data_IF_202973139066
#
_entry.id   IF_202973139066
#
_cell.length_a   1.000
_cell.length_b   1.000
_cell.length_c   1.000
_cell.angle_alpha   90.00
_cell.angle_beta   90.00
_cell.angle_gamma   90.00
#
_symmetry.space_group_name_H-M   'P 1'
#
loop_
_entity.id
_entity.type
_entity.pdbx_description
1 polymer ?
#
# COMPACT_ATOMS: atom_id res chain seq x y z
N UNK A 1 21.85 -0.85 -19.18
CA UNK A 1 22.12 -1.95 -18.90
C UNK A 1 23.14 -2.70 -20.12
N UNK A 2 24.18 -3.47 -19.88
CA UNK A 2 24.66 -4.65 -20.71
C UNK A 2 23.54 -5.46 -20.37
N UNK A 3 23.84 -6.62 -21.76
CA UNK A 3 22.13 -7.41 -21.82
C UNK A 3 22.68 -8.55 -20.90
N UNK A 4 23.93 -8.82 -20.58
CA UNK A 4 23.91 -10.38 -19.53
C UNK A 4 24.06 -9.49 -18.08
N UNK A 5 24.08 -8.12 -17.74
CA UNK A 5 23.52 -7.97 -16.59
C UNK A 5 22.14 -8.14 -16.42
N UNK A 6 21.24 -7.69 -17.26
CA UNK A 6 19.76 -7.88 -17.38
C UNK A 6 19.62 -9.46 -17.07
N UNK A 7 19.77 -10.43 -17.94
CA UNK A 7 19.94 -11.98 -17.54
C UNK A 7 20.39 -12.34 -16.54
N UNK A 8 21.31 -11.69 -15.81
CA UNK A 8 21.60 -12.22 -14.53
C UNK A 8 20.59 -11.58 -13.22
N UNK A 9 19.94 -10.20 -13.49
CA UNK A 9 18.82 -9.94 -12.91
C UNK A 9 17.74 -10.77 -12.97
N UNK A 10 17.10 -10.84 -14.15
CA UNK A 10 16.02 -12.05 -14.91
C UNK A 10 16.06 -13.51 -14.12
N UNK A 11 17.41 -13.95 -14.23
CA UNK A 11 17.40 -15.13 -13.13
C UNK A 11 17.58 -14.80 -11.82
N UNK A 12 18.39 -13.72 -11.27
CA UNK A 12 18.10 -14.16 -9.86
C UNK A 12 16.48 -13.53 -9.36
N UNK A 13 15.90 -12.41 -10.07
CA UNK A 13 14.77 -12.04 -9.84
C UNK A 13 13.78 -12.80 -9.82
N UNK A 14 13.85 -13.94 -10.95
CA UNK A 14 12.75 -15.01 -10.92
C UNK A 14 13.19 -16.06 -9.90
N UNK A 15 14.14 -16.34 -9.73
CA UNK A 15 14.90 -17.31 -8.30
C UNK A 15 13.99 -16.54 -7.18
N UNK A 16 14.01 -15.44 -6.35
CA UNK A 16 13.45 -14.47 -5.95
C UNK A 16 11.89 -14.53 -5.41
N UNK A 17 11.61 -14.60 -7.22
CA UNK A 17 9.99 -14.82 -6.69
C UNK A 17 9.67 -15.92 -6.44
N UNK A 18 10.61 -17.04 -6.54
CA UNK A 18 10.17 -18.23 -6.44
C UNK A 18 10.51 -18.47 -4.81
N UNK A 19 11.49 -17.95 -4.28
CA UNK A 19 11.24 -17.89 -2.69
C UNK A 19 10.41 -17.21 -2.40
N UNK A 20 9.73 -16.06 -2.51
CA UNK A 20 8.77 -15.49 -2.24
C UNK A 20 7.57 -16.06 -2.34
N UNK A 21 6.95 -16.80 -2.73
CA UNK A 21 5.90 -18.21 -3.08
C UNK A 21 6.31 -19.10 -1.42
N UNK A 22 7.20 -18.86 -0.49
CA UNK A 22 7.22 -19.80 0.33
C UNK A 22 7.44 -19.09 1.32
N UNK A 23 6.27 -18.08 2.29
CA UNK A 23 7.04 -17.48 3.32
C UNK A 23 8.21 -16.56 3.17
N UNK A 24 8.12 -15.60 2.22
CA UNK A 24 9.00 -14.34 2.46
C UNK A 24 9.98 -14.22 2.64
N UNK A 25 10.48 -15.05 3.89
CA UNK A 25 11.80 -15.55 4.76
C UNK A 25 12.97 -16.17 4.35
N UNK A 26 13.79 -15.85 3.85
CA UNK A 26 15.02 -16.96 3.81
C UNK A 26 15.68 -17.25 4.91
N UNK A 27 15.47 -18.60 5.47
CA UNK A 27 15.89 -18.84 6.59
C UNK A 27 17.51 -18.81 6.58
N UNK A 28 18.11 -19.13 5.49
CA UNK A 28 19.68 -19.52 5.05
C UNK A 28 20.37 -18.23 5.34
N UNK A 29 19.70 -16.85 4.75
CA UNK A 29 20.18 -15.48 5.41
C UNK A 29 19.61 -15.04 6.60
N UNK A 30 18.56 -15.16 6.77
CA UNK A 30 18.12 -14.55 8.19
C UNK A 30 17.25 -13.36 7.02
N UNK A 31 16.71 -13.53 6.24
CA UNK A 31 16.10 -12.23 5.46
C UNK A 31 14.78 -12.49 4.77
N UNK A 32 13.70 -11.03 5.43
CA UNK A 32 12.86 -11.34 4.78
C UNK A 32 12.98 -10.27 2.90
N UNK A 33 12.56 -10.66 2.30
CA UNK A 33 12.71 -10.21 0.98
C UNK A 33 11.44 -9.62 0.05
N UNK A 34 11.27 -8.23 -0.39
CA UNK A 34 10.11 -7.52 -0.74
C UNK A 34 11.11 -6.67 -1.92
N UNK A 35 10.02 -7.12 -2.75
CA UNK A 35 9.43 -6.44 -4.31
C UNK A 35 9.09 -4.66 -4.04
N UNK A 36 9.89 -3.68 -3.70
CA UNK A 36 9.75 -2.41 -3.66
C UNK A 36 10.21 -1.67 -4.63
N UNK A 37 8.63 -0.82 -5.14
CA UNK A 37 8.76 0.45 -6.36
C UNK A 37 10.12 1.58 -5.47
N UNK A 38 10.72 1.74 -6.74
CA UNK A 38 12.07 2.59 -6.45
C UNK A 38 11.98 4.25 -6.24
N UNK A 39 12.02 4.87 -5.39
CA UNK A 39 11.74 6.61 -5.59
C UNK A 39 11.53 7.44 -6.57
N UNK A 40 10.61 7.84 -6.87
CA UNK A 40 10.32 8.53 -8.43
C UNK A 40 9.37 7.55 -9.62
N UNK A 41 9.10 6.43 -9.12
CA UNK A 41 8.80 5.48 -10.03
C UNK A 41 7.07 5.57 -10.33
N UNK A 42 6.89 5.47 -11.51
CA UNK A 42 5.18 6.08 -11.80
C UNK A 42 4.50 4.70 -12.09
N UNK A 43 3.33 4.62 -11.94
CA UNK A 43 2.41 3.56 -12.36
C UNK A 43 2.57 3.13 -13.59
N UNK A 44 2.45 3.87 -14.60
CA UNK A 44 2.47 4.08 -16.16
C UNK A 44 3.49 3.58 -15.99
N UNK A 45 4.59 3.41 -15.84
CA UNK A 45 6.01 3.16 -16.30
C UNK A 45 6.47 1.59 -15.75
N UNK A 46 5.45 1.30 -15.09
CA UNK A 46 5.86 -0.62 -14.39
C UNK A 46 5.52 -1.27 -15.64
N UNK A 47 5.15 -1.17 -16.52
CA UNK A 47 5.06 -1.81 -17.56
C UNK A 47 6.42 -1.92 -18.68
N UNK A 48 7.54 -1.27 -18.64
CA UNK A 48 8.24 -0.86 -19.72
C UNK A 48 9.47 -1.68 -18.97
N UNK A 49 10.08 -1.19 -18.03
CA UNK A 49 10.80 -2.21 -17.74
C UNK A 49 11.17 -2.36 -16.04
N UNK A 50 10.80 -3.36 -16.00
CA UNK A 50 10.49 -4.12 -14.15
C UNK A 50 11.82 -3.87 -13.13
N UNK A 51 13.02 -3.32 -13.68
CA UNK A 51 14.47 -3.74 -13.00
C UNK A 51 14.60 -2.13 -12.76
N UNK A 52 13.89 -0.82 -13.60
CA UNK A 52 14.60 0.32 -13.39
C UNK A 52 13.33 0.92 -12.90
N UNK A 53 12.27 0.29 -12.07
CA UNK A 53 11.19 0.78 -11.39
C UNK A 53 11.25 -0.40 -9.98
N UNK A 54 11.72 -1.13 -9.52
CA UNK A 54 11.54 -2.11 -8.72
C UNK A 54 12.97 -2.05 -8.04
N UNK A 55 12.62 -2.48 -7.08
CA UNK A 55 14.32 -2.78 -6.17
C UNK A 55 14.65 -3.85 -5.29
N UNK A 56 14.68 -4.84 -5.24
CA UNK A 56 14.54 -6.08 -4.11
C UNK A 56 15.33 -5.38 -2.65
N UNK A 57 14.51 -5.47 -1.61
CA UNK A 57 14.76 -5.36 -0.09
C UNK A 57 15.01 -6.33 0.39
N UNK A 58 15.94 -7.15 1.23
CA UNK A 58 16.42 -7.50 2.29
C UNK A 58 16.32 -6.98 3.45
N UNK A 59 15.35 -7.54 3.88
CA UNK A 59 15.66 -6.80 6.03
C UNK A 59 15.45 -7.97 6.82
N UNK A 60 16.12 -7.62 7.82
CA UNK A 60 16.34 -8.79 8.89
C UNK A 60 15.58 -8.36 10.19
N UNK A 61 15.20 -9.60 10.61
CA UNK A 61 13.81 -9.08 12.15
C UNK A 61 15.24 -8.40 13.05
N UNK A 62 14.57 -7.10 13.13
CA UNK A 62 15.10 -6.41 14.47
C UNK A 62 15.20 -7.30 15.73
N UNK A 63 16.57 -7.54 16.00
CA UNK A 63 16.53 -7.84 17.99
C UNK A 63 16.15 -6.94 19.06
N UNK A 64 16.60 -5.33 18.78
CA UNK A 64 16.00 -4.84 19.63
C UNK A 64 14.56 -3.87 19.76
N UNK A 65 13.76 -4.15 18.64
CA UNK A 65 12.41 -3.62 18.37
C UNK A 65 11.15 -5.34 17.53
N UNK A 66 10.63 -5.72 18.45
CA UNK A 66 9.88 -6.38 17.65
C UNK A 66 8.80 -6.31 16.51
N UNK A 67 8.76 -5.00 16.24
CA UNK A 67 7.66 -3.85 15.54
C UNK A 67 8.95 -3.52 14.42
N UNK A 68 10.00 -3.80 14.26
CA UNK A 68 10.76 -3.12 12.77
C UNK A 68 11.51 -4.24 12.09
N UNK A 69 12.19 -3.52 10.95
CA UNK A 69 13.03 -4.15 10.50
C UNK A 69 14.03 -3.63 10.60
N UNK A 70 15.17 -4.22 10.69
CA UNK A 70 16.59 -3.78 10.73
C UNK A 70 17.83 -4.55 9.44
N UNK A 71 18.85 -3.97 9.16
CA UNK A 71 19.34 -4.22 8.68
C UNK A 71 19.27 -4.30 6.75
N UNK A 72 18.88 -3.18 6.45
CA UNK A 72 18.18 -3.51 4.69
C UNK A 72 19.28 -4.11 3.99
N UNK A 73 19.57 -4.85 2.89
CA UNK A 73 20.63 -4.84 1.70
C UNK A 73 19.29 -4.66 0.76
N UNK A 74 19.79 -3.33 -0.44
CA UNK A 74 19.14 -2.91 -1.41
C UNK A 74 19.88 -3.51 -2.33
N UNK A 75 19.04 -3.88 -3.75
CA UNK A 75 19.57 -4.17 -5.14
C UNK A 75 18.40 -3.77 -6.01
N UNK A 76 19.25 -2.76 -6.72
CA UNK A 76 20.69 -2.07 -6.95
C UNK A 76 20.88 -1.37 -5.91
N UNK A 77 22.06 -1.15 -5.83
CA UNK A 77 22.46 -0.46 -4.55
C UNK A 77 22.30 1.06 -4.56
N UNK A 78 22.11 1.31 -5.81
CA UNK A 78 22.37 2.67 -6.11
C UNK A 78 20.91 3.36 -5.95
N UNK A 79 19.84 2.79 -5.85
CA UNK A 79 18.48 2.82 -5.45
C UNK A 79 18.17 3.21 -4.44
N UNK A 80 17.02 4.11 -3.83
CA UNK A 80 16.32 4.04 -2.93
C UNK A 80 15.00 3.51 -2.78
N UNK A 81 14.43 2.88 -1.91
CA UNK A 81 13.00 2.60 -1.83
C UNK A 81 11.76 3.70 -2.20
N UNK A 82 10.72 3.75 -2.04
CA UNK A 82 9.92 4.81 -2.20
C UNK A 82 9.79 5.33 -0.64
N UNK A 83 9.66 6.72 -0.50
CA UNK A 83 9.51 7.21 0.44
C UNK A 83 8.59 7.12 1.46
N UNK A 84 7.91 6.09 1.26
CA UNK A 84 6.99 5.55 2.58
C UNK A 84 7.09 3.65 2.74
N UNK A 85 8.52 3.36 2.69
CA UNK A 85 9.12 2.48 3.32
C UNK A 85 8.96 1.97 4.33
N UNK A 86 9.46 3.07 4.99
CA UNK A 86 8.98 2.61 6.63
C UNK A 86 7.55 2.07 6.95
N UNK A 87 6.50 2.92 6.49
CA UNK A 87 5.59 2.28 6.54
C UNK A 87 5.03 0.99 6.19
N UNK A 88 5.57 0.91 4.87
CA UNK A 88 5.51 -0.22 4.33
C UNK A 88 6.22 -1.45 4.73
N UNK A 89 7.71 -1.27 5.49
CA UNK A 89 8.13 -2.55 6.47
C UNK A 89 7.79 -2.62 7.42
N UNK A 90 6.87 -2.09 7.95
CA UNK A 90 6.35 -2.42 9.20
C UNK A 90 5.03 -3.06 9.05
N UNK A 91 4.09 -2.49 8.15
CA UNK A 91 2.96 -3.42 7.76
C UNK A 91 3.44 -4.33 7.05
N UNK A 92 4.13 -4.70 6.39
CA UNK A 92 4.64 -5.93 5.79
C UNK A 92 5.06 -7.25 6.72
N UNK A 93 5.36 -6.51 7.66
CA UNK A 93 6.24 -7.53 8.67
C UNK A 93 4.83 -7.95 9.40
N UNK A 94 3.69 -6.97 9.96
CA UNK A 94 2.80 -7.28 10.57
C UNK A 94 1.50 -7.96 9.81
N UNK A 95 1.76 -8.06 8.45
CA UNK A 95 1.15 -9.18 7.35
C UNK A 95 1.64 -10.31 7.10
N UNK A 96 2.90 -10.45 7.26
CA UNK A 96 3.55 -11.53 7.88
C UNK A 96 3.33 -12.83 8.58
N UNK A 97 2.91 -12.08 9.58
CA UNK A 97 2.40 -12.69 10.90
C UNK A 97 1.06 -12.83 11.04
N UNK A 98 0.86 -12.63 11.02
CA UNK A 98 -0.95 -11.76 11.38
C UNK A 98 -1.95 -12.61 9.74
N UNK A 99 -1.71 -11.86 9.00
CA UNK A 99 -2.49 -12.22 7.51
C UNK A 99 -1.11 -12.60 6.39
N UNK A 100 -0.79 -13.65 6.19
CA UNK A 100 0.33 -14.19 5.36
C UNK A 100 -0.25 -14.26 4.52
N UNK A 101 -1.15 -14.25 3.72
CA UNK A 101 -2.58 -14.59 2.66
C UNK A 101 -1.95 -12.94 1.90
N UNK A 102 -2.47 -11.97 2.73
CA UNK A 102 -1.77 -10.29 2.01
C UNK A 102 -0.47 -10.27 1.80
N UNK A 103 -0.44 -10.50 0.00
CA UNK A 103 1.36 -10.07 0.22
C UNK A 103 1.61 -8.53 -0.42
N UNK A 104 0.56 -7.73 -0.40
CA UNK A 104 0.84 -6.81 -1.32
C UNK A 104 0.84 -5.81 -0.81
N UNK A 105 0.99 -4.75 -1.03
CA UNK A 105 0.63 -3.46 -0.06
C UNK A 105 0.85 -2.17 -1.64
N UNK A 106 -0.40 -1.51 -1.68
CA UNK A 106 -0.64 -0.93 -2.70
C UNK A 106 -0.67 0.62 -2.20
N UNK A 107 -0.08 1.99 -2.34
CA UNK A 107 -0.34 2.93 -2.22
C UNK A 107 -0.89 3.68 -3.20
N UNK A 108 -2.01 4.52 -3.39
CA UNK A 108 -1.53 5.44 -4.59
C UNK A 108 -2.70 6.97 -3.98
N UNK A 109 -2.62 7.85 -5.00
CA UNK A 109 -3.18 9.31 -4.81
C UNK A 109 -4.49 9.52 -5.72
N UNK A 110 -5.44 9.01 -5.29
CA UNK A 110 -6.49 9.41 -6.13
C UNK A 110 -7.03 10.37 -5.94
N UNK A 111 -7.67 11.44 -6.40
CA UNK A 111 -8.09 12.93 -6.61
C UNK A 111 -9.04 12.63 -5.75
N UNK A 112 -9.68 12.47 -5.94
CA UNK A 112 -11.34 12.51 -5.25
C UNK A 112 -11.15 12.10 -4.08
N UNK A 113 -10.39 10.98 -3.72
CA UNK A 113 -9.92 10.54 -1.79
C UNK A 113 -9.67 12.06 -1.64
N UNK A 114 -8.34 12.61 -2.24
CA UNK A 114 -7.39 13.69 -2.11
C UNK A 114 -9.28 14.76 -1.57
N UNK A 115 -9.85 14.95 -2.43
CA UNK A 115 -10.77 16.29 -2.23
C UNK A 115 -11.74 15.65 -0.93
N UNK A 116 -11.97 14.34 -1.03
CA UNK A 116 -13.40 14.54 0.14
C UNK A 116 -12.68 14.16 1.38
N UNK A 117 -11.06 13.59 1.88
CA UNK A 117 -10.46 14.23 3.11
C UNK A 117 -10.30 15.49 3.42
N UNK A 118 -10.20 16.57 2.04
CA UNK A 118 -10.18 17.90 2.77
C UNK A 118 -11.82 18.51 2.86
N UNK A 119 -12.77 18.00 2.60
CA UNK A 119 -14.36 18.50 3.09
C UNK A 119 -14.35 18.72 4.69
N UNK A 120 -15.07 19.34 4.73
CA UNK A 120 -15.27 19.94 6.26
C UNK A 120 -16.23 18.41 6.73
N UNK A 121 -16.68 17.81 6.25
CA UNK A 121 -17.39 16.46 6.54
C UNK A 121 -16.69 14.98 6.97
N UNK A 122 -15.22 15.49 6.15
CA UNK A 122 -14.48 14.39 7.14
C UNK A 122 -14.14 14.60 8.66
N UNK A 123 -13.38 15.78 9.02
CA UNK A 123 -13.56 16.19 9.82
C UNK A 123 -14.79 16.25 11.39
N UNK A 124 -15.67 16.35 10.74
CA UNK A 124 -16.89 16.90 11.61
C UNK A 124 -17.71 14.96 12.11
N UNK A 125 -17.79 14.34 11.11
CA UNK A 125 -18.39 12.81 10.86
C UNK A 125 -17.82 11.98 9.90
N UNK A 126 -16.75 11.28 9.99
CA UNK A 126 -16.07 10.47 9.22
C UNK A 126 -17.34 9.15 9.18
N UNK A 127 -18.26 8.42 10.17
CA UNK A 127 -19.16 7.76 10.23
C UNK A 127 -20.19 8.22 9.34
N UNK A 128 -20.42 9.38 9.28
CA UNK A 128 -21.87 9.68 8.54
C UNK A 128 -21.36 10.00 7.01
N UNK A 129 -20.41 10.42 6.84
CA UNK A 129 -19.71 10.45 5.32
C UNK A 129 -19.29 9.23 4.75
N UNK A 130 -19.02 8.00 5.65
CA UNK A 130 -18.65 6.76 5.40
C UNK A 130 -20.48 6.27 4.89
N UNK A 131 -21.23 6.63 5.72
CA UNK A 131 -22.57 6.21 4.85
C UNK A 131 -23.07 6.54 4.08
N UNK A 132 -22.60 7.50 3.83
CA UNK A 132 -23.02 8.71 2.32
C UNK A 132 -22.36 7.85 1.42
N UNK A 133 -21.61 7.44 1.32
CA UNK A 133 -20.47 7.05 0.06
C UNK A 133 -20.78 5.52 0.24
N UNK A 134 -21.35 4.96 0.80
CA UNK A 134 -21.87 3.40 0.65
C UNK A 134 -23.07 3.54 0.30
N UNK A 135 -24.37 4.31 0.65
CA UNK A 135 -25.38 4.54 0.21
C UNK A 135 -25.53 4.36 -1.34
N UNK A 136 -24.66 5.59 -1.73
CA UNK A 136 -24.08 5.44 -3.44
C UNK A 136 -23.33 4.64 -4.42
N UNK A 137 -22.92 3.52 -3.14
CA UNK A 137 -22.18 2.32 -4.28
C UNK A 137 -22.74 1.34 -2.87
N UNK A 138 -23.06 0.38 -2.69
CA UNK A 138 -23.48 -0.67 -2.00
C UNK A 138 -22.62 -1.60 -1.74
N UNK A 139 -22.15 -1.70 -3.07
CA UNK A 139 -21.19 -2.72 -3.43
C UNK A 139 -19.86 -2.62 -2.21
N UNK A 140 -19.29 -1.48 -1.62
CA UNK A 140 -17.98 -0.79 -1.15
C UNK A 140 -18.81 -2.41 0.83
N UNK A 141 -19.99 -2.52 0.78
CA UNK A 141 -20.23 -3.43 1.78
C UNK A 141 -19.86 -4.91 1.36
N UNK A 142 -19.78 -5.38 0.03
CA UNK A 142 -19.39 -6.59 -0.27
C UNK A 142 -17.63 -7.03 -0.19
N UNK A 143 -17.47 -5.75 -0.94
CA UNK A 143 -16.25 -5.93 -1.37
C UNK A 143 -15.03 -5.66 0.37
N UNK A 144 -15.91 -5.03 1.40
CA UNK A 144 -14.88 -4.19 2.15
C UNK A 144 -16.24 -4.84 3.54
N UNK A 145 -16.21 -5.57 4.33
CA UNK A 145 -17.23 -6.23 5.04
C UNK A 145 -16.68 -5.93 6.75
N UNK A 146 -15.22 -5.68 6.56
CA UNK A 146 -14.39 -4.77 7.74
C UNK A 146 -14.57 -3.67 7.59
N UNK A 147 -14.69 -2.88 6.47
CA UNK A 147 -15.17 -1.41 6.24
C UNK A 147 -13.81 -1.30 5.82
N UNK A 148 -13.88 0.10 5.44
CA UNK A 148 -12.83 1.42 5.28
C UNK A 148 -12.26 2.21 5.88
N UNK A 149 -10.99 2.49 6.33
CA UNK A 149 -10.56 2.86 7.39
C UNK A 149 -10.32 4.42 7.21
N UNK A 150 -10.65 5.75 8.08
CA UNK A 150 -10.04 6.72 7.49
C UNK A 150 -9.31 7.49 8.48
N UNK A 151 -7.93 7.89 8.53
CA UNK A 151 -7.06 8.05 9.24
C UNK A 151 -7.04 9.50 9.34
N UNK A 152 -6.77 9.90 10.45
CA UNK A 152 -6.63 11.93 10.42
C UNK A 152 -5.01 12.12 9.51
N UNK A 153 -5.26 13.49 9.18
CA UNK A 153 -3.50 13.54 8.57
C UNK A 153 -2.48 13.63 9.48
N UNK A 154 -1.45 12.84 8.91
CA UNK A 154 -0.50 12.81 9.63
C UNK A 154 0.59 12.78 8.42
N UNK A 155 1.81 13.65 8.92
CA UNK A 155 2.92 13.71 7.84
C UNK A 155 3.40 12.19 6.80
N UNK A 156 3.45 12.64 6.04
CA UNK A 156 3.87 11.48 4.97
C UNK A 156 5.13 11.21 5.42
N UNK A 157 5.68 9.72 5.21
CA UNK A 157 6.67 8.78 5.45
C UNK A 157 7.18 8.91 6.74
N UNK A 158 6.40 8.95 7.84
CA UNK A 158 6.65 9.48 9.45
C UNK A 158 6.23 7.85 9.77
N UNK A 159 6.97 7.83 10.83
CA UNK A 159 6.80 6.55 12.10
C UNK A 159 5.36 6.51 12.54
N UNK A 160 4.73 8.13 12.86
CA UNK A 160 3.47 7.97 13.21
C UNK A 160 2.67 7.49 12.88
N UNK A 161 2.50 7.95 11.38
CA UNK A 161 1.83 7.78 9.98
C UNK A 161 1.77 5.87 10.03
N UNK A 162 2.86 5.15 10.08
CA UNK A 162 3.05 3.62 9.97
C UNK A 162 2.24 3.31 11.04
N UNK A 163 2.60 3.86 12.07
CA UNK A 163 1.69 3.17 13.54
C UNK A 163 0.51 3.38 13.66
N UNK A 164 -0.24 4.53 13.08
CA UNK A 164 -1.72 4.38 12.76
C UNK A 164 -2.19 3.65 11.75
N UNK A 165 -1.67 3.61 11.01
CA UNK A 165 -1.71 2.55 9.39
C UNK A 165 -2.19 1.52 10.41
N UNK A 166 -1.15 0.56 10.96
CA UNK A 166 -0.74 -0.70 11.63
C UNK A 166 -1.77 -0.94 12.26
N UNK A 167 -2.18 -0.08 12.83
CA UNK A 167 -3.59 -0.45 14.32
C UNK A 167 -4.71 -0.66 13.02
N UNK A 168 -5.17 0.67 12.44
CA UNK A 168 -6.29 0.37 11.25
C UNK A 168 -6.59 -0.84 10.32
N UNK A 169 -5.07 -1.17 9.76
CA UNK A 169 -5.10 -2.53 9.05
C UNK A 169 -5.76 -3.78 9.51
N UNK A 170 -5.39 -3.48 11.06
CA UNK A 170 -5.81 -5.33 11.72
C UNK A 170 -7.53 -5.41 11.59
N UNK A 171 -8.50 -4.32 11.24
CA UNK A 171 -9.57 -4.41 11.05
C UNK A 171 -10.28 -3.95 9.31
N UNK A 172 -9.13 -3.67 8.67
CA UNK A 172 -9.47 -2.99 7.18
C UNK A 172 -8.55 -3.49 6.42
N UNK A 173 -8.65 -3.58 5.34
CA UNK A 173 -7.82 -3.65 4.15
C UNK A 173 -7.13 -2.61 3.19
N UNK A 174 -8.22 -1.44 3.08
CA UNK A 174 -8.31 0.08 2.80
C UNK A 174 -8.29 1.10 3.80
N UNK A 175 -7.22 1.80 3.91
CA UNK A 175 -7.12 2.82 4.69
C UNK A 175 -7.09 4.02 3.58
N UNK A 176 -7.41 5.04 4.51
CA UNK A 176 -7.86 6.55 3.55
C UNK A 176 -6.59 7.60 4.49
N UNK A 177 -5.64 7.81 3.82
CA UNK A 177 -4.99 8.83 4.54
C UNK A 177 -5.20 10.01 4.21
N UNK A 178 -5.59 10.96 5.19
CA UNK A 178 -6.68 11.94 5.24
C UNK A 178 -5.38 12.94 4.07
N UNK A 179 -5.51 14.12 2.71
CA UNK A 179 -5.00 15.02 2.07
C UNK A 179 -4.24 13.82 1.78
N UNK A 180 -3.98 12.50 1.61
CA UNK A 180 -2.64 12.12 0.70
C UNK A 180 -3.02 11.07 -0.10
N UNK A 181 -4.07 9.58 0.62
CA UNK A 181 -4.41 9.24 -0.58
C UNK A 181 -4.44 7.60 0.24
N UNK A 182 -4.65 6.51 -0.51
CA UNK A 182 -4.80 5.22 -0.13
C UNK A 182 -3.81 4.36 -0.18
N UNK A 183 -4.32 3.38 1.24
CA UNK A 183 -3.32 2.11 0.84
C UNK A 183 -4.61 1.20 0.62
N UNK A 184 -3.87 0.10 0.26
CA UNK A 184 -4.67 -1.24 -0.04
C UNK A 184 -3.67 -2.49 0.54
N UNK A 185 -4.36 -3.55 1.17
CA UNK A 185 -3.50 -4.53 1.58
C UNK A 185 -4.39 -5.66 0.51
N UNK A 186 -3.74 -6.49 -0.26
CA UNK A 186 -4.24 -8.11 -0.81
C UNK A 186 -3.31 -9.21 -0.49
N UNK A 187 -3.98 -10.13 -1.31
CA UNK A 187 -3.26 -11.18 -1.77
C UNK A 187 -2.02 -10.79 -2.89
N UNK A 188 -2.84 -10.71 -3.54
CA UNK A 188 -2.10 -10.16 -5.09
C UNK A 188 -2.10 -8.84 -5.74
N UNK A 189 -1.23 -8.57 -6.66
CA UNK A 189 -1.25 -7.24 -7.33
C UNK A 189 -2.55 -6.71 -7.82
N UNK A 190 -3.33 -8.16 -8.94
CA UNK A 190 -4.69 -7.68 -9.38
C UNK A 190 -5.93 -7.57 -8.99
N UNK A 191 -5.81 -8.38 -7.60
CA UNK A 191 -7.11 -7.85 -6.22
C UNK A 191 -6.51 -6.63 -5.69
N UNK A 192 -4.99 -5.73 -5.38
CA UNK A 192 -4.69 -4.92 -4.97
C UNK A 192 -5.39 -3.67 -6.13
N UNK A 193 -5.26 -4.04 -7.23
CA UNK A 193 -5.77 -2.54 -8.03
C UNK A 193 -7.30 -2.79 -8.41
N UNK A 194 -7.65 -3.93 -7.96
CA UNK A 194 -9.68 -4.07 -7.88
C UNK A 194 -10.02 -3.03 -6.79
N UNK A 195 -9.29 -3.71 -5.77
CA UNK A 195 -9.67 -2.53 -4.43
C UNK A 195 -9.50 -1.46 -4.60
N UNK A 196 -8.84 -0.71 -5.64
CA UNK A 196 -8.53 1.02 -5.18
C UNK A 196 -9.05 1.12 -6.75
N UNK A 197 -9.18 0.46 -7.60
CA UNK A 197 -10.35 1.12 -8.80
C UNK A 197 -12.16 1.12 -8.11
N UNK A 198 -12.34 0.00 -7.25
CA UNK A 198 -13.76 0.13 -6.61
C UNK A 198 -14.14 1.43 -5.56
N UNK A 199 -12.48 1.59 -4.92
CA UNK A 199 -12.66 2.34 -3.84
C UNK A 199 -12.50 4.00 -4.17
N UNK A 200 -11.74 4.34 -5.09
CA UNK A 200 -11.46 5.33 -6.33
C UNK A 200 -13.33 5.91 -6.93
N UNK A 201 -14.23 4.45 -7.23
CA UNK A 201 -14.66 5.00 -8.22
C UNK A 201 -16.00 5.27 -7.09
N UNK A 202 -16.14 4.66 -5.45
CA UNK A 202 -17.58 5.41 -4.64
C UNK A 202 -16.86 6.68 -4.15
N UNK A 203 -15.88 7.20 -4.36
CA UNK A 203 -15.36 8.14 -4.32
C UNK A 203 -16.01 9.42 -5.25
N UNK A 204 -15.40 8.98 -6.63
CA UNK A 204 -16.13 9.61 -7.90
C UNK A 204 -17.55 9.74 -7.62
N UNK A 205 -18.64 8.82 -7.69
CA UNK A 205 -19.67 8.57 -7.72
C UNK A 205 -20.23 9.39 -6.32
N UNK A 206 -19.91 9.51 -5.34
CA UNK A 206 -20.27 10.43 -4.08
C UNK A 206 -20.14 11.58 -4.92
N UNK A 207 -19.08 12.47 -5.06
CA UNK A 207 -18.96 13.73 -5.56
C UNK A 207 -19.34 13.90 -6.32
N UNK A 208 -19.86 13.42 -7.67
CA UNK A 208 -20.94 13.67 -8.56
C UNK A 208 -22.08 13.88 -8.04
N UNK A 209 -22.67 12.99 -7.19
CA UNK A 209 -23.75 13.37 -6.90
C UNK A 209 -24.37 14.28 -5.19
N UNK A 210 -23.15 14.44 -4.88
CA UNK A 210 -23.11 15.36 -4.01
C UNK A 210 -23.44 17.05 -5.03
N UNK A 211 -22.69 16.93 -5.55
CA UNK A 211 -22.39 18.30 -6.61
C UNK A 211 -23.92 18.50 -7.74
N UNK A 212 -24.58 17.36 -7.76
CA UNK A 212 -26.19 17.47 -8.65
C UNK A 212 -27.26 17.94 -6.98
N UNK A 213 -27.01 17.86 -5.78
CA UNK A 213 -27.79 18.25 -4.40
C UNK A 213 -27.96 19.93 -4.65
N UNK A 214 -29.12 20.62 -4.70
CA UNK A 214 -29.30 21.83 -4.73
C UNK A 214 -28.45 22.30 -3.59
N UNK A 215 -27.68 23.36 -3.70
CA UNK A 215 -27.09 23.89 -2.22
C UNK A 215 -28.13 24.66 -2.35
N UNK A 216 -29.00 24.26 -1.00
CA UNK A 216 -30.14 24.66 -0.22
C UNK A 216 -29.73 26.09 0.69
#
# INVERSE_FOLDING_TARGET
>A
LPEDLVNEYESLFTSLLHLSNANNYDKATDLAWFLVSATGTRYRDFRKILFKNFILVGAKKSEADDNSLSGEVVFPSQRKPTSEWAAHSVIQKWLMLNRPKDKVILHAHPTDWIVISSLPEYQEDKNELMKSIRSNLPELDIYFPGGIALLPYTAPGSLALANQTLSAIVGSNVIIWEKHGILVTAECVDIAFDYLEIVSKAAEVYLKVRNQKPQG
#
